data_IF_750931117954
#
_entry.id   IF_750931117954
#
_cell.length_a   1.000
_cell.length_b   1.000
_cell.length_c   1.000
_cell.angle_alpha   90.00
_cell.angle_beta   90.00
_cell.angle_gamma   90.00
#
_symmetry.space_group_name_H-M   'P 1'
#
loop_
_entity.id
_entity.type
_entity.pdbx_description
1 polymer ?
#
# COMPACT_ATOMS: atom_id res chain seq x y z
N UNK A 1 -7.72 15.64 11.49
CA UNK A 1 -8.46 14.29 10.89
C UNK A 1 -9.16 14.43 9.94
N UNK A 2 -10.28 15.10 9.66
CA UNK A 2 -11.25 14.89 8.76
C UNK A 2 -10.33 15.11 7.21
N UNK A 3 -9.80 16.05 6.77
CA UNK A 3 -8.58 16.38 5.89
C UNK A 3 -7.56 15.03 5.64
N UNK A 4 -7.40 14.60 6.54
CA UNK A 4 -6.67 12.94 6.27
C UNK A 4 -7.05 11.93 6.08
N UNK A 5 -8.50 12.05 6.46
CA UNK A 5 -9.48 11.13 6.10
C UNK A 5 -10.33 10.93 4.70
N UNK A 6 -10.72 12.22 4.05
CA UNK A 6 -10.77 12.40 2.76
C UNK A 6 -9.36 12.13 2.03
N UNK A 7 -8.32 12.70 2.21
CA UNK A 7 -7.00 12.28 0.93
C UNK A 7 -6.82 10.73 1.06
N UNK A 8 -7.24 9.80 2.08
CA UNK A 8 -7.04 8.55 2.42
C UNK A 8 -8.37 7.62 2.16
N UNK A 9 -9.39 8.39 1.47
CA UNK A 9 -10.37 7.85 0.84
C UNK A 9 -11.07 6.91 2.57
N UNK A 10 -10.98 7.33 3.65
CA UNK A 10 -11.51 6.97 4.93
C UNK A 10 -12.73 7.18 5.50
N UNK A 11 -13.13 8.88 4.71
CA UNK A 11 -14.02 9.58 4.47
C UNK A 11 -15.05 9.13 4.22
N UNK A 12 -14.85 7.95 3.37
CA UNK A 12 -15.91 7.12 2.55
C UNK A 12 -16.75 5.86 3.69
N UNK A 13 -15.61 5.51 4.29
CA UNK A 13 -15.74 4.48 5.31
C UNK A 13 -16.58 4.90 6.25
N UNK A 14 -16.30 6.44 7.05
CA UNK A 14 -16.43 6.86 8.25
C UNK A 14 -17.84 7.25 8.03
N UNK A 15 -18.34 7.82 6.98
CA UNK A 15 -19.89 8.00 6.24
C UNK A 15 -20.77 6.92 6.36
N UNK A 16 -20.57 5.42 6.13
CA UNK A 16 -21.05 4.64 6.39
C UNK A 16 -21.83 4.08 7.60
N UNK A 17 -20.71 4.62 8.49
CA UNK A 17 -20.94 3.80 10.11
C UNK A 17 -22.21 4.96 10.49
N UNK A 18 -22.50 3.83 11.58
CA UNK A 18 -23.68 5.05 12.66
C UNK A 18 -23.45 5.98 13.01
N UNK A 19 -22.24 5.87 13.79
CA UNK A 19 -21.40 6.98 14.50
C UNK A 19 -20.42 7.45 14.05
N UNK A 20 -20.49 7.47 12.89
CA UNK A 20 -19.47 8.21 11.92
C UNK A 20 -17.58 8.14 12.01
N UNK A 21 -17.11 9.02 12.33
CA UNK A 21 -15.89 9.37 13.02
C UNK A 21 -15.78 8.68 14.37
N UNK A 22 -16.75 8.71 15.50
CA UNK A 22 -16.81 8.41 16.91
C UNK A 22 -17.47 6.33 16.83
N UNK A 23 -17.31 6.30 16.18
CA UNK A 23 -17.51 4.74 15.43
C UNK A 23 -16.41 3.58 16.01
N UNK A 24 -16.88 2.82 17.68
CA UNK A 24 -15.30 1.72 17.72
C UNK A 24 -15.30 0.98 16.51
N UNK A 25 -13.92 1.06 16.28
CA UNK A 25 -13.74 -0.37 15.06
C UNK A 25 -13.03 -1.62 15.74
N UNK A 26 -13.63 -2.54 15.53
CA UNK A 26 -12.89 -3.77 15.73
C UNK A 26 -13.50 -4.90 16.44
N UNK A 27 -13.92 -6.14 16.14
CA UNK A 27 -14.87 -6.62 17.14
C UNK A 27 -14.32 -7.36 18.23
N UNK A 28 -12.64 -6.78 18.73
CA UNK A 28 -12.96 -7.11 19.99
C UNK A 28 -13.13 -5.91 21.19
N UNK A 29 -14.06 -4.98 20.63
CA UNK A 29 -14.26 -3.45 21.69
C UNK A 29 -15.95 -3.90 21.77
N UNK A 30 -16.67 -4.01 22.69
CA UNK A 30 -18.07 -4.11 22.70
C UNK A 30 -18.55 -2.40 21.78
N UNK A 31 -19.50 -3.06 21.02
CA UNK A 31 -20.27 -1.72 19.91
C UNK A 31 -19.21 -1.72 18.80
N UNK A 32 -18.05 -2.60 18.44
CA UNK A 32 -17.17 -2.44 17.58
C UNK A 32 -17.60 -2.61 16.44
N UNK A 33 -17.45 -2.23 15.09
CA UNK A 33 -17.50 -2.59 14.33
C UNK A 33 -16.17 -2.62 13.29
N UNK A 34 -16.63 -4.17 12.76
CA UNK A 34 -15.45 -4.62 11.90
C UNK A 34 -15.51 -4.18 10.29
N UNK A 35 -14.28 -3.84 9.64
CA UNK A 35 -13.87 -3.06 8.42
C UNK A 35 -13.50 -4.21 7.55
N UNK A 36 -13.66 -4.35 6.44
CA UNK A 36 -13.05 -5.38 5.63
C UNK A 36 -11.67 -4.91 5.09
N UNK A 37 -11.23 -5.42 4.59
CA UNK A 37 -9.57 -5.42 4.27
C UNK A 37 -9.27 -3.99 3.88
N UNK A 38 -9.52 -3.62 2.68
CA UNK A 38 -9.62 -2.35 2.11
C UNK A 38 -10.16 -1.22 2.85
N UNK A 39 -11.10 -1.18 3.36
CA UNK A 39 -11.72 -0.18 4.58
C UNK A 39 -10.43 0.03 5.68
N UNK A 40 -10.10 -0.78 6.03
CA UNK A 40 -8.71 -0.72 6.99
C UNK A 40 -7.31 -0.02 6.68
N UNK A 41 -6.90 -0.66 5.31
CA UNK A 41 -6.24 0.07 4.81
C UNK A 41 -6.61 1.32 4.05
N UNK A 42 -7.35 1.94 4.05
CA UNK A 42 -8.25 3.35 3.97
C UNK A 42 -8.01 4.06 5.16
N UNK A 43 -8.11 3.71 6.22
CA UNK A 43 -7.62 3.80 7.85
C UNK A 43 -6.49 3.86 7.75
N UNK A 44 -5.82 3.30 7.96
CA UNK A 44 -4.28 3.21 7.90
C UNK A 44 -3.84 4.07 7.12
N UNK A 45 -4.06 4.38 5.91
CA UNK A 45 -3.72 5.80 5.22
C UNK A 45 -3.66 6.51 5.46
N UNK A 46 -5.13 6.60 6.14
CA UNK A 46 -5.56 8.31 7.17
C UNK A 46 -4.56 8.47 7.88
N UNK A 47 -3.94 7.41 8.75
CA UNK A 47 -3.19 7.69 9.79
C UNK A 47 -1.92 7.97 9.35
N UNK A 48 -1.21 8.11 8.42
CA UNK A 48 -0.22 8.45 7.74
C UNK A 48 -0.13 9.43 7.19
N UNK A 49 -1.38 9.98 6.88
CA UNK A 49 -1.50 11.68 6.30
C UNK A 49 -1.71 11.93 7.89
N UNK A 50 -2.13 11.85 8.61
CA UNK A 50 -1.88 12.43 9.94
C UNK A 50 -0.76 13.09 10.51
N UNK A 51 0.31 12.12 9.99
CA UNK A 51 1.96 12.14 10.36
C UNK A 51 2.75 12.88 9.38
N UNK A 52 2.99 13.94 10.28
CA UNK A 52 4.60 14.93 9.19
C UNK A 52 5.81 14.21 9.58
N UNK A 53 5.82 13.32 8.52
CA UNK A 53 7.36 11.90 8.45
C UNK A 53 7.93 12.39 7.53
N UNK A 54 9.22 12.41 7.67
CA UNK A 54 10.13 11.93 6.57
C UNK A 54 9.94 10.99 6.20
N UNK A 55 10.15 10.08 6.53
CA UNK A 55 10.36 8.29 6.01
C UNK A 55 9.20 7.65 6.71
N UNK A 56 8.58 7.46 5.06
CA UNK A 56 6.81 6.39 5.26
C UNK A 56 7.14 5.08 5.10
N UNK A 57 7.29 4.10 5.46
CA UNK A 57 7.33 2.87 5.45
C UNK A 57 5.57 2.06 5.18
N UNK A 58 5.47 1.12 4.06
CA UNK A 58 4.53 0.78 4.40
C UNK A 58 4.50 -0.43 3.85
N UNK A 59 3.97 -1.36 4.47
CA UNK A 59 4.15 -2.85 4.77
C UNK A 59 2.63 -3.52 3.59
N UNK A 60 2.67 -3.84 2.69
CA UNK A 60 2.12 -4.71 1.92
C UNK A 60 0.22 -4.42 1.92
N UNK A 61 0.50 -2.93 1.06
CA UNK A 61 -0.71 -2.13 1.72
C UNK A 61 -1.64 -2.43 0.51
N UNK A 62 -1.18 -3.03 -0.01
CA UNK A 62 -2.93 -3.44 -1.12
C UNK A 62 -3.26 -4.99 -1.28
N UNK A 63 -2.31 -5.86 -0.14
CA UNK A 63 -2.37 -7.55 -0.22
C UNK A 63 -4.22 -8.16 -0.19
N UNK A 64 -4.79 -7.29 0.37
CA UNK A 64 -6.32 -7.53 0.29
C UNK A 64 -7.48 -7.01 -0.79
N UNK A 65 -6.49 -6.40 -1.52
CA UNK A 65 -7.22 -5.29 -2.60
C UNK A 65 -7.70 -5.89 -3.84
N UNK A 66 -8.59 -6.05 -4.35
CA UNK A 66 -8.83 -5.38 -6.55
C UNK A 66 -8.10 -4.74 -6.78
N UNK A 67 -7.80 -5.10 -8.43
CA UNK A 67 -6.95 -4.25 -8.76
C UNK A 67 -7.41 -2.66 -8.68
N UNK A 68 -8.50 -2.50 -8.79
CA UNK A 68 -9.49 -1.07 -9.12
C UNK A 68 -9.07 -0.20 -7.83
N UNK A 69 -9.30 -1.10 -5.83
CA UNK A 69 -8.74 -0.85 -5.03
C UNK A 69 -7.69 -0.67 -4.87
N UNK A 70 -6.51 -1.43 -5.40
CA UNK A 70 -5.02 -0.90 -5.40
C UNK A 70 -4.66 0.26 -6.30
N UNK A 71 -5.35 0.20 -7.30
CA UNK A 71 -5.04 1.30 -8.01
C UNK A 71 -5.34 2.98 -7.17
N UNK A 72 -6.34 3.03 -6.72
CA UNK A 72 -7.19 3.84 -6.20
C UNK A 72 -5.81 4.30 -4.72
N UNK A 73 -5.68 2.63 -3.89
CA UNK A 73 -4.70 3.04 -2.56
C UNK A 73 -2.98 3.44 -3.35
N UNK A 74 -2.51 2.74 -4.64
CA UNK A 74 -1.65 3.28 -4.60
C UNK A 74 -1.35 5.14 -4.98
N UNK A 75 -2.67 5.80 -5.57
CA UNK A 75 -2.41 7.04 -6.21
C UNK A 75 -2.75 7.99 -5.15
N UNK A 76 -3.33 7.33 -3.89
CA UNK A 76 -3.07 8.35 -2.29
C UNK A 76 -1.85 8.08 -1.95
N UNK A 77 -1.20 6.82 -1.95
CA UNK A 77 -0.16 6.86 -1.72
C UNK A 77 1.04 7.38 -1.97
N UNK A 78 1.51 7.51 -3.13
CA UNK A 78 2.04 8.47 -4.48
C UNK A 78 2.12 9.65 -4.03
N UNK A 79 0.90 10.06 -3.94
CA UNK A 79 0.46 11.66 -3.34
C UNK A 79 1.35 12.21 -2.22
N UNK A 80 1.35 11.49 -1.31
CA UNK A 80 1.30 11.13 0.36
C UNK A 80 2.72 11.01 0.21
N UNK A 81 3.70 10.39 -0.48
CA UNK A 81 5.39 9.87 -0.17
C UNK A 81 5.74 11.35 -1.40
N UNK A 82 5.32 12.38 -2.10
CA UNK A 82 5.87 13.39 -3.17
C UNK A 82 6.34 14.46 -1.83
N UNK A 83 7.55 13.91 -2.32
CA UNK A 83 8.72 15.05 -1.45
C UNK A 83 9.12 14.15 -0.45
N UNK A 84 9.03 13.35 -0.17
CA UNK A 84 9.25 12.75 0.93
C UNK A 84 10.05 11.19 0.79
N UNK A 85 10.68 10.48 1.63
CA UNK A 85 11.34 9.02 1.40
C UNK A 85 10.57 8.33 1.88
N UNK A 86 9.96 7.11 1.06
CA UNK A 86 8.92 5.98 1.12
C UNK A 86 9.28 4.77 0.89
N UNK A 87 9.39 3.93 1.93
CA UNK A 87 9.96 2.33 1.73
C UNK A 87 8.75 1.70 1.29
N UNK A 88 8.27 1.50 0.27
CA UNK A 88 7.27 -0.23 0.20
C UNK A 88 7.68 -1.63 0.17
N UNK A 89 7.21 -1.83 1.14
CA UNK A 89 7.45 -3.56 0.78
C UNK A 89 6.44 -4.28 0.34
N UNK A 90 6.55 -4.99 -0.49
CA UNK A 90 5.33 -5.44 -1.59
C UNK A 90 5.83 -7.09 -2.32
N UNK A 91 4.82 -7.89 -2.34
CA UNK A 91 5.46 -8.91 -3.57
C UNK A 91 4.44 -8.72 -4.57
N UNK A 92 3.78 -7.79 -4.92
CA UNK A 92 3.02 -7.00 -6.19
C UNK A 92 3.26 -6.57 -6.99
N UNK A 93 4.01 -6.69 -8.20
CA UNK A 93 4.97 -6.03 -9.15
C UNK A 93 3.89 -4.92 -9.81
N UNK A 94 3.04 -4.78 -10.05
CA UNK A 94 1.98 -3.40 -10.12
C UNK A 94 2.16 -2.64 -9.19
N UNK A 95 2.08 -3.21 -8.15
CA UNK A 95 3.22 -1.84 -7.39
C UNK A 95 4.61 -1.87 -7.25
N UNK A 96 5.34 -2.56 -7.36
CA UNK A 96 6.68 -2.83 -7.16
C UNK A 96 7.55 -1.62 -8.18
N UNK A 97 7.05 -1.69 -9.40
CA UNK A 97 7.20 -1.41 -10.67
C UNK A 97 7.11 0.14 -10.84
N UNK A 98 6.47 0.69 -9.98
CA UNK A 98 5.94 2.52 -9.66
C UNK A 98 7.17 2.85 -8.63
N UNK A 99 8.06 1.97 -8.30
CA UNK A 99 9.11 2.25 -7.30
C UNK A 99 10.56 3.05 -7.88
N UNK A 100 11.13 4.09 -7.80
CA UNK A 100 11.90 5.07 -8.26
C UNK A 100 13.46 3.76 -8.30
N UNK A 101 13.50 3.51 -7.22
CA UNK A 101 14.44 2.04 -6.96
C UNK A 101 14.06 0.86 -6.14
N UNK A 102 14.27 -0.35 -6.79
CA UNK A 102 13.92 -1.57 -6.44
C UNK A 102 15.09 -2.16 -5.38
N UNK A 103 14.80 -2.69 -4.15
CA UNK A 103 15.68 -3.62 -3.62
C UNK A 103 15.33 -4.87 -3.59
N UNK A 104 15.82 -6.08 -4.19
CA UNK A 104 15.58 -7.36 -4.21
C UNK A 104 16.53 -8.14 -3.44
N UNK A 105 15.81 -9.01 -2.10
CA UNK A 105 15.79 -9.19 -0.85
C UNK A 105 16.08 -10.88 -1.03
N UNK A 106 16.76 -11.76 -0.71
CA UNK A 106 16.48 -13.22 -0.63
C UNK A 106 17.84 -13.93 0.23
N UNK A 107 17.02 -14.36 1.28
CA UNK A 107 17.69 -15.22 2.30
C UNK A 107 18.16 -14.12 3.50
N UNK A 108 17.70 -12.94 3.74
CA UNK A 108 18.18 -11.62 4.58
C UNK A 108 19.07 -10.96 3.84
N UNK A 109 19.54 -11.47 2.28
CA UNK A 109 20.78 -10.79 2.25
C UNK A 109 19.92 -9.80 0.87
N UNK A 110 20.67 -8.53 0.61
CA UNK A 110 20.62 -7.97 -0.79
C UNK A 110 20.93 -8.39 -1.74
N UNK A 111 20.39 -8.90 -2.86
CA UNK A 111 20.90 -9.72 -4.17
C UNK A 111 20.81 -8.89 -5.34
N UNK A 112 19.79 -8.31 -5.26
CA UNK A 112 19.83 -6.97 -7.13
C UNK A 112 19.17 -5.88 -6.58
N UNK A 113 19.43 -4.69 -6.84
CA UNK A 113 19.02 -3.36 -6.91
C UNK A 113 18.83 -2.58 -8.24
N UNK A 114 18.56 -1.92 -8.37
CA UNK A 114 17.68 -0.89 -9.77
C UNK A 114 16.32 -0.59 -9.72
N UNK A 115 16.25 -0.06 -11.22
CA UNK A 115 15.12 0.53 -11.68
C UNK A 115 14.08 -0.67 -11.87
N UNK A 116 12.79 -1.07 -12.33
CA UNK A 116 12.17 -2.01 -12.86
C UNK A 116 12.94 -2.38 -13.99
N UNK A 117 13.17 -0.91 -15.21
CA UNK A 117 13.55 -1.37 -16.59
C UNK A 117 14.79 -2.34 -16.06
N UNK A 118 15.90 -1.57 -15.39
CA UNK A 118 17.36 -2.16 -15.40
C UNK A 118 16.93 -3.66 -14.87
N UNK A 119 16.46 -4.27 -13.49
CA UNK A 119 16.36 -5.59 -13.14
C UNK A 119 15.67 -6.29 -14.29
N UNK A 120 14.30 -6.03 -14.69
CA UNK A 120 14.34 -7.03 -16.05
C UNK A 120 15.51 -6.69 -16.98
N UNK A 121 16.01 -5.68 -17.86
CA UNK A 121 17.17 -6.17 -18.76
C UNK A 121 18.36 -7.06 -18.19
N UNK A 122 18.74 -7.47 -17.15
CA UNK A 122 19.26 -8.34 -16.26
C UNK A 122 19.09 -9.90 -16.40
N UNK A 123 17.79 -9.97 -15.92
CA UNK A 123 17.35 -11.56 -16.32
C UNK A 123 17.63 -12.05 -15.06
N UNK A 124 17.89 -11.46 -13.32
CA UNK A 124 18.17 -12.04 -12.27
C UNK A 124 16.92 -12.60 -11.84
N UNK A 125 16.74 -12.36 -10.37
CA UNK A 125 15.60 -13.29 -9.44
C UNK A 125 14.54 -12.19 -9.89
N UNK A 126 14.59 -10.92 -9.97
CA UNK A 126 13.58 -10.00 -10.08
C UNK A 126 12.76 -10.12 -11.49
N UNK A 127 13.62 -10.32 -12.53
CA UNK A 127 12.83 -11.23 -13.70
C UNK A 127 12.26 -12.07 -13.86
N UNK A 128 13.17 -12.90 -13.40
CA UNK A 128 12.22 -14.74 -13.02
C UNK A 128 10.98 -14.37 -12.69
N UNK A 129 10.80 -13.84 -11.43
CA UNK A 129 9.35 -13.65 -10.89
C UNK A 129 8.51 -12.37 -11.13
N UNK A 130 8.51 -11.55 -12.09
CA UNK A 130 8.30 -10.81 -12.53
C UNK A 130 7.32 -11.40 -13.90
N UNK A 131 8.21 -12.19 -14.37
CA UNK A 131 7.69 -13.15 -15.76
C UNK A 131 6.42 -14.57 -15.11
N UNK A 132 6.91 -15.07 -13.89
CA UNK A 132 6.01 -15.80 -13.45
C UNK A 132 4.27 -15.06 -12.72
N UNK A 133 4.60 -14.19 -12.61
CA UNK A 133 3.36 -13.49 -12.17
C UNK A 133 2.62 -13.45 -13.21
N UNK A 134 3.47 -12.39 -14.18
CA UNK A 134 2.84 -11.63 -15.39
C UNK A 134 2.38 -13.03 -16.30
N UNK A 135 2.42 -14.53 -16.06
CA UNK A 135 1.91 -15.80 -16.45
C UNK A 135 0.86 -15.61 -15.57
N UNK A 136 0.65 -15.53 -14.54
CA UNK A 136 -0.35 -15.86 -13.73
C UNK A 136 -1.78 -15.01 -13.98
N UNK A 137 -1.33 -14.35 -14.64
CA UNK A 137 -2.51 -13.24 -15.25
C UNK A 137 -3.30 -13.43 -16.49
N UNK A 138 -3.21 -14.59 -16.44
CA UNK A 138 -3.60 -14.88 -18.09
C UNK A 138 -4.87 -15.87 -18.03
#
# INVERSE_FOLDING_TARGET
MREAARRSLADSVASRLEKGYDQMLGRRFDGGVELSGGEWQKVALGRAYMRDAQVLIVDEPTASLDARAEYEVFLRFAELTKGRMAVLISHRFSTVRMADRILVLQGGELVDQGTHEELVARGGLYAELFSLQAAGYR
#
